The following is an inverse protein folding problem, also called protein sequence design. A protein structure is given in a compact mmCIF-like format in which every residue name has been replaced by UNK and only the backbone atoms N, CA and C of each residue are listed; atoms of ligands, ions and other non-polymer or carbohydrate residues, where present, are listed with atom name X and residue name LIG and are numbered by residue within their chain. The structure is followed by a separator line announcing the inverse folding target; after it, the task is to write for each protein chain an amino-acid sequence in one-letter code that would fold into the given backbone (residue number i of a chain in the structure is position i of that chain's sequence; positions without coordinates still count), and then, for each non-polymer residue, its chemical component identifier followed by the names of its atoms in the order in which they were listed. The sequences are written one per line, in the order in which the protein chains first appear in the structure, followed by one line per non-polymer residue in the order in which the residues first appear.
data_IF_657258391872
#
_entry.id   IF_657258391872
#
_cell.length_a   1.000
_cell.length_b   1.000
_cell.length_c   1.000
_cell.angle_alpha   90.00
_cell.angle_beta   90.00
_cell.angle_gamma   90.00
#
_symmetry.space_group_name_H-M   'P 1'
#
loop_
_entity.id
_entity.type
_entity.pdbx_description
1 polymer ?
#
# COMPACT_ATOMS: atom_id res chain seq x y z
N UNK A 1 -31.19 -7.58 -8.03
CA UNK A 1 -30.88 -6.68 -8.42
C UNK A 1 -29.80 -6.33 -9.90
N UNK A 2 -29.96 -6.26 -11.20
CA UNK A 2 -29.18 -6.46 -12.31
C UNK A 2 -27.85 -5.63 -11.73
N UNK A 3 -27.57 -4.66 -11.43
CA UNK A 3 -26.20 -4.03 -11.04
C UNK A 3 -25.37 -4.75 -10.08
N UNK A 4 -25.71 -5.50 -8.89
CA UNK A 4 -25.23 -6.15 -8.17
C UNK A 4 -24.71 -7.56 -9.00
N UNK A 5 -25.28 -8.23 -9.76
CA UNK A 5 -24.65 -9.17 -10.68
C UNK A 5 -23.63 -8.95 -11.48
N UNK A 6 -23.89 -8.03 -12.39
CA UNK A 6 -22.58 -6.72 -13.05
C UNK A 6 -21.41 -6.27 -12.20
N UNK A 7 -21.81 -6.06 -11.29
CA UNK A 7 -20.14 -5.49 -10.31
C UNK A 7 -19.73 -7.37 -9.83
N UNK A 8 -20.23 -7.72 -9.33
CA UNK A 8 -20.02 -9.57 -9.04
C UNK A 8 -18.84 -10.30 -9.83
N UNK A 9 -19.95 -10.20 -11.10
CA UNK A 9 -18.85 -10.64 -12.31
C UNK A 9 -17.68 -9.82 -12.98
N UNK A 10 -17.49 -8.52 -12.56
CA UNK A 10 -16.76 -7.34 -12.88
C UNK A 10 -15.53 -7.93 -11.64
N UNK A 11 -15.66 -8.17 -10.12
CA UNK A 11 -14.91 -8.28 -9.62
C UNK A 11 -14.48 -9.75 -9.64
N UNK A 12 -14.94 -10.22 -9.92
CA UNK A 12 -14.73 -12.62 -10.04
C UNK A 12 -13.52 -12.16 -11.30
N UNK A 13 -13.98 -11.18 -12.30
CA UNK A 13 -12.65 -11.08 -13.43
C UNK A 13 -11.59 -10.52 -13.21
N UNK A 14 -11.35 -9.55 -12.53
CA UNK A 14 -10.40 -8.66 -11.99
C UNK A 14 -9.35 -9.79 -10.85
N UNK A 15 -10.47 -10.77 -10.15
CA UNK A 15 -9.65 -11.82 -9.45
C UNK A 15 -8.79 -13.03 -10.13
N UNK A 16 -9.51 -12.66 -11.31
CA UNK A 16 -9.23 -14.43 -12.25
C UNK A 16 -7.64 -13.79 -13.25
N UNK A 17 -7.44 -12.18 -13.34
CA UNK A 17 -6.81 -11.52 -14.53
C UNK A 17 -5.17 -10.71 -13.37
N UNK A 18 -5.58 -11.34 -12.30
CA UNK A 18 -4.53 -10.71 -11.48
C UNK A 18 -2.89 -11.07 -12.10
N UNK A 19 -2.26 -10.64 -11.96
CA UNK A 19 -0.71 -10.63 -12.45
C UNK A 19 0.05 -11.82 -11.28
N UNK A 20 0.58 -12.59 -12.84
CA UNK A 20 1.49 -13.91 -12.14
C UNK A 20 2.80 -13.26 -11.35
N UNK A 21 3.06 -12.21 -11.57
CA UNK A 21 4.37 -11.59 -10.78
C UNK A 21 4.13 -11.49 -8.94
N UNK A 22 3.06 -11.19 -8.99
CA UNK A 22 2.51 -10.78 -7.50
C UNK A 22 1.61 -11.57 -6.76
N UNK A 23 1.83 -12.92 -7.75
CA UNK A 23 0.63 -13.90 -6.91
C UNK A 23 1.73 -14.60 -5.58
N UNK A 24 2.71 -14.32 -5.23
CA UNK A 24 3.49 -14.46 -4.05
C UNK A 24 3.24 -14.08 -2.72
N UNK A 25 2.49 -12.39 -3.14
CA UNK A 25 2.48 -11.66 -2.08
C UNK A 25 0.82 -11.89 -1.80
N UNK A 26 1.08 -12.55 -0.33
CA UNK A 26 -0.05 -12.76 0.86
C UNK A 26 -1.44 -12.12 0.26
N UNK A 27 -1.30 -10.73 0.46
CA UNK A 27 -2.49 -9.72 0.79
C UNK A 27 -3.23 -9.83 -0.54
N UNK A 28 -2.51 -9.97 -1.65
CA UNK A 28 -2.85 -9.53 -3.42
C UNK A 28 -3.98 -11.15 -3.59
N UNK A 29 -3.30 -12.00 -3.21
CA UNK A 29 -3.88 -13.42 -3.73
C UNK A 29 -5.32 -13.68 -3.87
N UNK A 30 -6.40 -12.70 -3.10
CA UNK A 30 -7.48 -12.53 -3.29
C UNK A 30 -8.20 -11.53 -3.04
N UNK A 31 -9.00 -10.57 -4.06
CA UNK A 31 -9.60 -9.78 -3.81
C UNK A 31 -11.11 -9.99 -2.87
N UNK A 32 -11.38 -11.00 -2.76
CA UNK A 32 -12.83 -11.40 -1.80
C UNK A 32 -12.12 -11.61 -0.59
N UNK A 33 -10.97 -12.01 -0.31
CA UNK A 33 -10.32 -11.83 0.94
C UNK A 33 -10.08 -10.36 1.34
N UNK A 34 -10.02 -9.28 0.93
CA UNK A 34 -9.65 -7.78 0.95
C UNK A 34 -10.95 -7.09 0.90
N UNK A 35 -12.57 -7.38 0.26
CA UNK A 35 -13.47 -7.31 0.85
C UNK A 35 -14.18 -7.75 2.42
N UNK A 36 -13.70 -8.98 3.26
CA UNK A 36 -14.40 -9.61 3.51
C UNK A 36 -13.33 -8.39 4.87
N UNK A 37 -12.09 -8.53 4.94
CA UNK A 37 -11.22 -7.49 5.87
C UNK A 37 -11.76 -6.00 6.23
N UNK A 38 -12.33 -5.33 4.81
CA UNK A 38 -12.48 -4.17 4.93
C UNK A 38 -14.23 -3.78 5.37
N UNK A 39 -15.07 -5.45 5.44
CA UNK A 39 -16.01 -5.52 5.85
C UNK A 39 -16.16 -5.64 7.63
N UNK A 40 -15.16 -6.31 7.90
CA UNK A 40 -15.07 -6.73 9.17
C UNK A 40 -14.28 -5.36 10.06
N UNK A 41 -13.58 -5.22 9.32
CA UNK A 41 -12.59 -3.26 10.29
C UNK A 41 -13.87 -2.73 10.04
N UNK A 42 -14.94 -2.01 9.30
CA UNK A 42 -15.68 -1.25 9.23
C UNK A 42 -16.94 -1.53 10.89
N UNK A 43 -17.68 -2.69 10.46
CA UNK A 43 -18.27 -3.56 11.36
C UNK A 43 -17.31 -3.33 13.23
N UNK A 44 -15.89 -3.37 13.16
CA UNK A 44 -15.62 -3.28 14.07
C UNK A 44 -15.31 -1.57 14.61
N UNK A 45 -14.95 -0.95 13.67
CA UNK A 45 -14.74 0.13 13.83
C UNK A 45 -16.19 1.21 14.03
N UNK A 46 -17.14 1.15 13.42
CA UNK A 46 -18.54 1.90 13.63
C UNK A 46 -19.74 1.14 14.51
N UNK A 47 -19.36 -0.36 14.93
CA UNK A 47 -20.52 -1.02 15.64
C UNK A 47 -19.92 -1.79 17.42
N UNK A 48 -18.41 -2.42 16.75
CA UNK A 48 -18.27 -3.49 18.01
C UNK A 48 -17.17 -2.71 18.97
N UNK A 49 -16.65 -1.46 18.35
CA UNK A 49 -15.54 -0.44 18.91
C UNK A 49 -16.34 0.43 19.81
N UNK A 50 -17.54 1.28 19.15
CA UNK A 50 -18.44 1.73 20.21
C UNK A 50 -18.65 1.67 20.81
N UNK A 51 -19.72 0.35 20.71
CA UNK A 51 -20.57 -0.50 21.97
C UNK A 51 -19.75 -0.97 22.94
N UNK A 52 -18.48 -1.29 22.65
CA UNK A 52 -17.48 -1.40 23.50
C UNK A 52 -16.80 -0.67 24.70
N UNK A 53 -17.01 0.60 23.59
CA UNK A 53 -16.01 2.10 23.99
C UNK A 53 -17.60 2.83 25.50
N UNK A 54 -18.66 2.52 25.08
CA UNK A 54 -19.73 3.06 25.64
C UNK A 54 -19.74 2.96 27.31
N UNK A 55 -19.19 2.35 28.15
CA UNK A 55 -18.97 2.33 29.50
C UNK A 55 -17.65 2.34 29.71
N UNK A 56 -16.88 2.78 29.36
CA UNK A 56 -15.22 2.86 29.73
C UNK A 56 -14.35 4.03 28.94
N UNK A 57 -13.58 4.60 29.94
CA UNK A 57 -12.69 5.91 29.64
C UNK A 57 -11.79 5.29 28.19
N UNK A 58 -11.66 6.47 27.62
CA UNK A 58 -10.64 6.49 26.48
C UNK A 58 -9.37 5.60 26.67
N UNK A 59 -8.55 4.98 26.03
CA UNK A 59 -7.30 4.37 26.75
C UNK A 59 -6.42 5.25 26.31
N UNK A 60 -5.17 5.48 27.19
CA UNK A 60 -3.84 6.45 26.82
C UNK A 60 -3.21 5.55 26.08
N UNK A 61 -3.26 6.23 24.47
CA UNK A 61 -2.24 5.01 23.67
C UNK A 61 -1.60 6.48 23.25
N UNK A 62 -0.85 7.68 23.50
CA UNK A 62 -0.07 8.59 23.29
C UNK A 62 1.13 7.77 22.58
N UNK A 63 1.58 7.26 23.20
CA UNK A 63 2.89 6.83 23.22
C UNK A 63 3.13 5.69 22.03
N UNK A 64 2.12 4.83 22.05
CA UNK A 64 1.98 3.83 20.75
C UNK A 64 1.77 4.44 19.46
N UNK A 65 0.93 5.92 19.78
CA UNK A 65 0.58 6.62 18.30
C UNK A 65 2.27 7.20 18.02
N UNK A 66 3.08 7.60 18.79
CA UNK A 66 4.34 8.11 18.59
C UNK A 66 5.27 7.27 17.61
N UNK A 67 5.47 6.24 18.38
CA UNK A 67 6.26 4.92 17.67
C UNK A 67 5.47 4.35 16.19
N UNK A 68 4.27 4.13 16.30
CA UNK A 68 3.76 4.11 15.32
C UNK A 68 3.97 5.76 13.82
N UNK A 69 4.29 6.69 14.17
CA UNK A 69 4.39 7.84 13.45
C UNK A 69 5.70 7.89 13.24
N UNK A 70 7.39 7.60 13.82
CA UNK A 70 8.05 7.49 13.97
C UNK A 70 8.60 6.50 13.37
N UNK A 71 8.03 5.35 13.20
CA UNK A 71 8.22 4.09 11.94
C UNK A 71 7.89 4.90 10.63
N UNK A 72 7.07 5.22 10.40
CA UNK A 72 6.62 5.83 9.63
C UNK A 72 6.96 6.68 8.91
N UNK A 73 7.83 7.61 9.69
CA UNK A 73 9.08 9.17 8.87
C UNK A 73 9.98 7.58 8.74
N UNK A 74 10.76 7.10 9.78
CA UNK A 74 11.84 6.31 9.18
C UNK A 74 11.84 5.43 7.84
N UNK A 75 10.68 4.58 7.71
CA UNK A 75 10.05 4.58 6.12
C UNK A 75 10.11 4.76 5.17
N UNK A 76 9.84 5.56 5.49
CA UNK A 76 9.52 6.77 4.40
C UNK A 76 10.84 7.24 3.82
N UNK A 77 11.54 7.83 4.63
CA UNK A 77 13.02 8.22 4.68
C UNK A 77 14.17 7.69 4.07
N UNK A 78 13.95 6.53 4.31
CA UNK A 78 14.72 5.34 3.91
C UNK A 78 14.63 4.63 2.10
N UNK A 79 12.93 5.22 1.89
CA UNK A 79 12.71 4.51 0.75
C UNK A 79 13.11 5.81 -0.53
N UNK A 80 12.80 6.91 0.12
CA UNK A 80 13.19 8.24 -0.81
C UNK A 80 14.40 8.60 -0.79
N UNK A 81 15.85 8.11 0.09
CA UNK A 81 16.55 7.93 0.35
C UNK A 81 17.12 7.34 -0.91
N UNK A 82 16.96 5.94 -1.36
CA UNK A 82 17.09 5.42 -2.18
C UNK A 82 16.81 5.08 -4.23
N UNK A 83 15.47 5.87 -3.91
CA UNK A 83 15.11 6.82 -5.60
C UNK A 83 16.12 8.02 -5.67
N UNK A 84 16.48 8.32 -4.85
CA UNK A 84 17.15 9.76 -4.92
C UNK A 84 19.07 8.96 -5.50
N UNK A 85 18.92 8.36 -4.67
CA UNK A 85 20.27 7.36 -5.53
C UNK A 85 20.38 6.94 -6.71
N UNK A 86 19.16 5.97 -7.13
CA UNK A 86 18.77 5.91 -8.36
C UNK A 86 18.72 6.72 -9.54
N UNK A 87 18.45 7.68 -9.12
CA UNK A 87 18.02 9.11 -9.96
C UNK A 87 19.28 9.67 -10.55
N UNK A 88 20.43 10.02 -9.26
CA UNK A 88 21.61 10.33 -9.60
C UNK A 88 22.42 9.44 -10.34
N UNK A 89 22.52 8.17 -9.73
CA UNK A 89 23.56 7.08 -10.77
C UNK A 89 22.60 7.01 -12.36
N UNK A 90 21.37 7.22 -12.46
CA UNK A 90 20.77 7.47 -13.69
C UNK A 90 21.47 9.03 -14.40
N UNK A 91 21.21 9.72 -13.89
CA UNK A 91 21.91 11.48 -14.20
C UNK A 91 23.37 11.30 -14.74
N UNK A 92 24.70 10.49 -13.63
CA UNK A 92 25.60 9.73 -13.98
C UNK A 92 25.90 9.17 -14.87
N UNK A 93 24.86 7.99 -15.67
CA UNK A 93 25.32 7.29 -16.79
C UNK A 93 24.65 8.33 -18.06
N UNK A 94 23.83 8.90 -18.09
CA UNK A 94 23.22 9.69 -19.10
C UNK A 94 24.56 10.59 -20.09
N UNK A 95 24.81 11.19 -18.21
CA UNK A 95 26.33 12.43 -18.83
C UNK A 95 27.63 11.85 -19.58
N UNK A 96 28.09 10.48 -18.93
CA UNK A 96 28.66 9.56 -19.64
C UNK A 96 28.45 9.27 -20.87
N UNK A 97 27.53 8.95 -21.06
CA UNK A 97 26.85 8.36 -22.32
C UNK A 97 26.93 9.61 -23.85
N UNK A 98 26.32 10.78 -22.79
CA UNK A 98 26.96 11.82 -23.94
C UNK A 98 27.77 12.13 -23.84
N UNK A 99 28.52 12.23 -22.70
CA UNK A 99 30.26 13.09 -23.01
C UNK A 99 31.19 12.50 -24.37
N UNK A 100 31.14 11.17 -24.04
CA UNK A 100 31.79 9.90 -24.46
C UNK A 100 31.20 9.94 -25.99
N UNK A 101 30.09 10.12 -26.57
CA UNK A 101 29.54 10.08 -28.13
C UNK A 101 29.80 11.52 -28.86
N UNK A 102 29.79 12.84 -27.87
CA UNK A 102 30.16 14.37 -27.99
C UNK A 102 31.88 14.28 -28.25
N UNK A 103 32.37 13.59 -27.95
CA UNK A 103 34.00 14.12 -27.97
C UNK A 103 34.13 12.87 -29.51
N UNK A 104 33.80 12.28 -30.20
CA UNK A 104 33.46 11.86 -31.56
C UNK A 104 33.67 12.46 -32.61
N UNK A 105 33.06 13.79 -32.52
CA UNK A 105 33.02 14.43 -33.69
C UNK A 105 33.91 15.77 -33.91
#
# INVERSE_FOLDING_TARGET
MLIFKVLYEKLVELDTKSDPRTAHLSLEASLKCTFALVALYLFVALKLGPAFMSNRKAFEIKRIIQIYNLTQIVNLHDEASRERTQFKKGQETLGFYVNNNTSKD
#
